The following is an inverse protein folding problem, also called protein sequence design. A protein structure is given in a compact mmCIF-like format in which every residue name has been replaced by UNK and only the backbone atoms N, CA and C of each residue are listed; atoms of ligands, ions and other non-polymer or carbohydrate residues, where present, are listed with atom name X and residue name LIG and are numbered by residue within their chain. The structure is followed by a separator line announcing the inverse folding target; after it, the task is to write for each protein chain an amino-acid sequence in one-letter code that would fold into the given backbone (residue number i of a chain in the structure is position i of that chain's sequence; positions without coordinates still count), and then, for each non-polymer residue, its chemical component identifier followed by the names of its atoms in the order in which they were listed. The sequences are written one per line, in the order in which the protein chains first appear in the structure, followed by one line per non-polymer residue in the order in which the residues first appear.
data_IF_384711474267
#
_entry.id   IF_384711474267
#
_cell.length_a   1.000
_cell.length_b   1.000
_cell.length_c   1.000
_cell.angle_alpha   90.00
_cell.angle_beta   90.00
_cell.angle_gamma   90.00
#
_symmetry.space_group_name_H-M   'P 1'
#
loop_
_entity.id
_entity.type
_entity.pdbx_description
1 polymer ?
#
# COMPACT_ATOMS: atom_id res chain seq x y z
N UNK A 1 -21.23 32.59 -55.93
CA UNK A 1 -20.44 32.95 -55.31
C UNK A 1 -20.90 32.50 -53.67
N UNK A 2 -20.36 31.01 -53.31
CA UNK A 2 -20.94 30.88 -52.25
C UNK A 2 -19.65 31.16 -50.93
N UNK A 3 -20.24 31.03 -49.78
CA UNK A 3 -19.73 31.75 -48.64
C UNK A 3 -19.48 30.47 -47.72
N UNK A 4 -17.79 29.92 -47.32
CA UNK A 4 -17.70 29.26 -46.78
C UNK A 4 -17.33 30.00 -45.05
N UNK A 5 -18.59 29.35 -44.35
CA UNK A 5 -18.68 29.32 -43.20
C UNK A 5 -17.46 28.32 -42.28
N UNK A 6 -16.58 28.96 -41.90
CA UNK A 6 -15.21 28.19 -41.32
C UNK A 6 -16.20 27.51 -39.90
N UNK A 7 -17.05 26.41 -39.74
CA UNK A 7 -16.84 26.12 -38.03
C UNK A 7 -15.81 26.13 -37.36
N UNK A 8 -16.12 27.57 -36.34
CA UNK A 8 -15.20 27.66 -35.46
C UNK A 8 -15.19 26.18 -34.22
N UNK A 9 -14.68 25.69 -34.57
CA UNK A 9 -14.66 24.16 -33.29
C UNK A 9 -13.77 25.02 -32.43
N UNK A 10 -14.24 25.32 -31.05
CA UNK A 10 -13.66 25.12 -29.81
C UNK A 10 -12.16 24.51 -29.18
N UNK A 11 -11.38 25.31 -29.39
CA UNK A 11 -10.00 24.50 -28.84
C UNK A 11 -10.58 23.13 -27.74
N UNK A 12 -10.03 22.00 -27.90
CA UNK A 12 -10.18 21.38 -26.83
C UNK A 12 -9.72 21.98 -25.57
N UNK A 13 -9.94 21.61 -24.44
CA UNK A 13 -10.39 22.63 -22.82
C UNK A 13 -9.09 22.29 -22.31
N UNK A 14 -7.97 22.99 -21.80
CA UNK A 14 -6.63 22.65 -21.25
C UNK A 14 -6.65 21.81 -20.33
N UNK A 15 -5.50 21.17 -19.96
CA UNK A 15 -5.49 20.34 -18.78
C UNK A 15 -5.85 21.11 -17.37
N UNK A 16 -5.92 22.33 -17.37
CA UNK A 16 -6.37 22.83 -16.42
C UNK A 16 -8.01 23.23 -16.20
N UNK A 17 -8.70 22.93 -16.97
CA UNK A 17 -10.19 22.84 -17.11
C UNK A 17 -10.88 21.75 -16.66
N UNK A 18 -9.93 20.46 -16.58
CA UNK A 18 -10.93 19.22 -16.27
C UNK A 18 -10.24 19.69 -14.66
N UNK A 19 -11.69 19.89 -14.39
CA UNK A 19 -11.90 20.03 -12.67
C UNK A 19 -11.51 18.38 -11.90
N UNK A 20 -11.43 18.22 -10.55
CA UNK A 20 -10.73 17.32 -10.23
C UNK A 20 -11.61 16.10 -10.32
N UNK A 21 -11.02 15.12 -10.96
CA UNK A 21 -11.20 13.93 -11.06
C UNK A 21 -11.74 13.81 -9.51
N UNK A 22 -12.86 12.81 -9.51
CA UNK A 22 -13.43 12.83 -8.12
C UNK A 22 -12.49 11.54 -7.37
N UNK A 23 -12.38 10.27 -8.39
CA UNK A 23 -11.38 9.49 -7.85
C UNK A 23 -10.24 9.89 -7.16
N UNK A 24 -9.23 11.03 -7.76
CA UNK A 24 -8.58 11.64 -7.43
C UNK A 24 -8.19 12.04 -6.07
N UNK A 25 -9.17 13.04 -5.38
CA UNK A 25 -9.00 13.62 -4.69
C UNK A 25 -9.55 12.73 -3.44
N UNK A 26 -10.30 11.67 -3.52
CA UNK A 26 -10.67 10.95 -2.74
C UNK A 26 -10.09 9.46 -2.23
N UNK A 27 -8.91 9.46 -3.43
CA UNK A 27 -7.52 8.94 -2.67
C UNK A 27 -6.53 10.00 -1.75
N UNK A 28 -7.08 11.20 -2.35
CA UNK A 28 -5.55 11.91 -1.11
C UNK A 28 -6.59 11.63 0.13
N UNK A 29 -7.45 12.03 0.50
CA UNK A 29 -8.61 11.96 1.30
C UNK A 29 -8.35 10.47 2.30
N UNK A 30 -8.65 9.72 1.37
CA UNK A 30 -8.35 8.33 2.40
C UNK A 30 -6.91 7.93 2.51
N UNK A 31 -5.74 8.45 1.59
CA UNK A 31 -4.08 8.28 2.61
C UNK A 31 -4.38 9.07 3.87
N UNK A 32 -4.57 10.58 3.64
CA UNK A 32 -4.92 11.01 5.04
C UNK A 32 -5.31 10.95 6.21
N UNK A 33 -6.42 10.04 5.89
CA UNK A 33 -7.18 8.90 7.20
C UNK A 33 -6.86 7.92 7.42
N UNK A 34 -5.75 6.98 6.82
CA UNK A 34 -4.87 6.40 6.91
C UNK A 34 -3.66 6.42 7.51
N UNK A 35 -3.14 7.73 7.34
CA UNK A 35 -2.00 8.57 8.00
C UNK A 35 -2.27 8.84 9.79
N UNK A 36 -3.45 9.48 9.49
CA UNK A 36 -4.25 9.92 10.95
C UNK A 36 -4.61 8.68 12.00
N UNK A 37 -5.30 7.55 11.59
CA UNK A 37 -5.46 6.27 12.05
C UNK A 37 -4.30 5.24 12.35
N UNK A 38 -3.14 5.28 11.69
CA UNK A 38 -1.83 4.62 12.07
C UNK A 38 -1.08 5.61 13.14
N UNK A 39 -1.57 7.18 13.00
CA UNK A 39 -0.44 7.92 13.95
C UNK A 39 -1.12 7.43 15.23
N UNK A 40 -2.34 7.57 15.40
CA UNK A 40 -2.97 7.23 16.87
C UNK A 40 -2.94 5.69 17.22
N UNK A 41 -2.74 4.63 16.23
CA UNK A 41 -2.26 3.41 17.13
C UNK A 41 -0.47 3.08 16.70
N UNK A 42 -0.03 4.05 16.60
CA UNK A 42 1.90 4.12 17.11
C UNK A 42 1.93 5.10 18.09
N UNK A 43 0.81 5.92 18.48
CA UNK A 43 0.88 6.62 20.39
C UNK A 43 0.54 5.57 21.00
N UNK A 44 -0.54 4.65 20.48
CA UNK A 44 -0.70 3.47 22.07
C UNK A 44 1.00 2.82 21.43
N UNK A 45 1.30 2.52 20.81
CA UNK A 45 2.60 1.68 20.60
C UNK A 45 3.33 2.31 21.56
N UNK A 46 3.60 3.52 21.74
CA UNK A 46 4.77 4.34 22.33
C UNK A 46 4.09 4.60 23.54
N UNK A 47 3.05 5.00 24.39
CA UNK A 47 1.97 4.62 25.03
C UNK A 47 2.25 3.06 25.98
N UNK A 48 2.19 2.16 25.29
CA UNK A 48 2.17 0.93 25.64
C UNK A 48 3.81 0.38 26.22
N UNK A 49 4.84 0.92 25.19
CA UNK A 49 5.97 0.67 25.41
C UNK A 49 7.29 1.10 26.47
N UNK A 50 6.47 2.69 26.99
CA UNK A 50 6.59 3.40 28.32
C UNK A 50 6.18 2.72 29.37
N UNK A 51 4.91 2.53 29.55
CA UNK A 51 4.40 1.57 30.70
C UNK A 51 4.70 -0.17 30.69
N UNK A 52 4.93 -0.21 30.05
CA UNK A 52 5.46 -2.12 30.45
C UNK A 52 6.68 -2.32 28.75
N UNK A 53 7.88 -1.49 29.73
CA UNK A 53 9.22 -1.65 29.01
C UNK A 53 9.59 -2.82 28.98
N UNK A 54 9.18 -4.03 30.06
CA UNK A 54 10.04 -5.50 30.17
C UNK A 54 8.93 -6.04 29.41
N UNK A 55 7.72 -6.32 28.64
CA UNK A 55 6.99 -7.01 28.12
C UNK A 55 7.55 -6.47 26.39
N UNK A 56 8.31 -5.20 26.01
CA UNK A 56 9.16 -4.96 24.84
C UNK A 56 10.17 -5.47 24.65
N UNK A 57 11.43 -5.50 25.88
CA UNK A 57 12.32 -6.32 25.97
C UNK A 57 12.49 -7.75 25.71
N UNK A 58 11.09 -8.49 26.03
CA UNK A 58 11.26 -9.79 26.17
C UNK A 58 10.52 -10.41 24.89
N UNK A 59 9.60 -9.44 24.17
CA UNK A 59 8.86 -9.40 23.05
C UNK A 59 9.41 -9.91 21.56
N UNK A 60 10.19 -8.55 21.95
CA UNK A 60 11.28 -8.80 20.77
C UNK A 60 11.95 -9.82 20.12
N UNK A 61 12.51 -10.52 20.94
CA UNK A 61 13.10 -12.04 20.08
C UNK A 61 12.30 -13.07 19.63
N UNK A 62 10.96 -12.95 20.09
CA UNK A 62 9.67 -14.12 19.71
C UNK A 62 9.09 -13.52 18.46
N UNK A 63 9.14 -12.75 17.52
CA UNK A 63 9.30 -12.32 16.30
C UNK A 63 10.06 -13.05 15.44
N UNK A 64 9.66 -13.22 14.28
CA UNK A 64 10.32 -14.06 13.22
C UNK A 64 10.76 -12.63 12.57
N UNK A 65 12.18 -12.38 13.05
CA UNK A 65 12.82 -11.33 11.71
C UNK A 65 13.08 -11.50 10.50
N UNK A 66 13.47 -12.70 10.32
CA UNK A 66 13.33 -13.21 8.74
C UNK A 66 11.89 -12.72 8.16
N UNK A 67 10.68 -13.26 8.65
CA UNK A 67 9.45 -13.00 8.36
C UNK A 67 8.92 -11.65 8.00
N UNK A 68 9.79 -10.33 9.20
CA UNK A 68 9.54 -9.49 8.91
C UNK A 68 10.25 -8.65 7.38
N UNK A 69 11.47 -9.28 7.27
CA UNK A 69 12.25 -8.62 6.50
C UNK A 69 11.79 -9.42 4.69
N UNK A 70 11.26 -10.52 4.75
CA UNK A 70 10.97 -11.01 3.63
C UNK A 70 9.54 -9.99 3.16
N UNK A 71 8.58 -9.60 4.09
CA UNK A 71 7.71 -9.24 4.24
C UNK A 71 8.25 -7.89 3.44
N UNK A 72 8.84 -6.84 4.13
CA UNK A 72 9.96 -5.79 3.55
C UNK A 72 10.10 -5.73 2.10
N UNK A 73 10.70 -6.59 2.00
CA UNK A 73 11.51 -7.00 0.44
C UNK A 73 10.29 -6.88 -0.32
N UNK A 74 9.40 -7.93 -0.53
CA UNK A 74 8.32 -7.75 -1.25
C UNK A 74 7.04 -6.50 -1.23
N UNK A 75 7.21 -5.65 -0.40
CA UNK A 75 6.27 -5.07 -0.37
C UNK A 75 7.32 -3.51 -1.10
N UNK A 76 8.07 -3.70 -0.90
CA UNK A 76 8.95 -2.24 -1.40
C UNK A 76 9.06 -2.75 -3.16
N UNK A 77 9.36 -4.05 -3.37
CA UNK A 77 9.36 -4.87 -4.67
C UNK A 77 8.53 -4.12 -5.42
N UNK A 78 6.88 -4.85 -4.82
CA UNK A 78 5.89 -4.31 -5.58
C UNK A 78 5.88 -3.04 -5.84
N UNK A 79 6.09 -2.01 -4.59
CA UNK A 79 6.26 -0.25 -5.31
C UNK A 79 6.59 -0.32 -5.78
N UNK A 80 8.22 -0.93 -6.17
CA UNK A 80 8.76 -0.88 -7.20
C UNK A 80 8.73 -0.39 -8.67
N UNK A 81 7.85 -2.09 -8.66
CA UNK A 81 7.23 -2.38 -9.81
C UNK A 81 5.86 -1.78 -10.13
N UNK A 82 5.22 -0.87 -9.60
CA UNK A 82 4.18 -0.14 -9.74
C UNK A 82 4.57 1.18 -10.17
N UNK A 83 5.91 1.90 -9.53
CA UNK A 83 6.54 2.60 -10.48
C UNK A 83 6.99 2.79 -11.94
N UNK A 84 7.58 1.71 -12.06
CA UNK A 84 8.00 1.22 -13.08
C UNK A 84 6.60 1.22 -14.39
N UNK A 85 5.11 0.57 -14.10
CA UNK A 85 3.91 0.49 -14.42
C UNK A 85 3.61 1.83 -15.25
N UNK A 86 3.37 3.10 -14.14
CA UNK A 86 3.41 4.41 -14.30
C UNK A 86 4.26 5.09 -15.20
N UNK A 87 6.06 4.73 -14.97
CA UNK A 87 6.65 5.13 -16.18
C UNK A 87 6.40 4.59 -17.37
N UNK A 88 6.36 3.07 -17.51
CA UNK A 88 6.02 2.69 -19.00
C UNK A 88 4.54 3.73 -19.35
N UNK A 89 3.76 3.61 -18.73
CA UNK A 89 2.22 3.88 -19.08
C UNK A 89 2.53 5.40 -19.99
N UNK A 90 3.22 6.23 -18.99
CA UNK A 90 3.85 7.88 -19.42
C UNK A 90 4.64 7.16 -20.57
N UNK A 91 5.58 6.71 -21.11
CA UNK A 91 6.40 6.78 -21.97
C UNK A 91 5.66 5.80 -23.17
N UNK A 92 4.02 5.31 -23.41
CA UNK A 92 3.48 4.68 -24.21
C UNK A 92 3.80 3.42 -24.29
N UNK A 93 4.56 2.65 -23.21
CA UNK A 93 4.93 1.44 -23.78
C UNK A 93 4.16 0.25 -22.87
N UNK A 94 2.99 0.60 -23.82
CA UNK A 94 1.52 -0.43 -23.07
C UNK A 94 1.80 -2.08 -22.63
N UNK A 95 2.50 -2.52 -23.46
CA UNK A 95 2.91 -3.82 -23.30
C UNK A 95 3.69 -4.11 -22.11
N UNK A 96 4.49 -2.80 -21.92
CA UNK A 96 6.01 -2.74 -21.15
C UNK A 96 4.92 -3.12 -19.17
N UNK A 97 4.04 -2.17 -19.40
CA UNK A 97 2.76 -1.34 -18.21
C UNK A 97 2.23 -2.51 -18.03
N UNK A 98 2.14 -3.51 -18.58
CA UNK A 98 0.90 -4.73 -18.71
C UNK A 98 1.52 -5.72 -17.79
N UNK A 99 3.49 -6.10 -18.09
CA UNK A 99 3.85 -6.73 -16.92
C UNK A 99 4.21 -6.37 -16.41
N UNK A 100 4.62 -5.22 -15.88
CA UNK A 100 5.24 -3.99 -14.63
C UNK A 100 3.73 -4.42 -13.70
N UNK A 101 2.72 -3.97 -14.11
CA UNK A 101 1.53 -4.18 -12.96
C UNK A 101 1.14 -5.79 -12.34
N UNK A 102 1.23 -6.14 -13.93
CA UNK A 102 1.39 -8.17 -12.92
C UNK A 102 2.66 -8.73 -12.25
N UNK A 103 3.76 -7.99 -12.19
CA UNK A 103 4.50 -8.61 -11.24
C UNK A 103 4.31 -7.59 -10.05
N UNK A 104 3.86 -6.36 -10.26
CA UNK A 104 3.84 -5.68 -9.01
C UNK A 104 2.26 -6.24 -8.34
N UNK A 105 1.63 -6.80 -8.68
CA UNK A 105 0.00 -7.53 -8.23
C UNK A 105 0.91 -9.13 -7.97
N UNK A 106 1.49 -9.39 -8.59
CA UNK A 106 1.86 -11.08 -7.91
C UNK A 106 2.53 -10.89 -6.92
N UNK A 107 3.40 -9.90 -6.48
CA UNK A 107 4.36 -9.80 -5.62
C UNK A 107 3.66 -9.27 -4.53
N UNK A 108 2.83 -8.21 -4.50
CA UNK A 108 2.13 -7.74 -3.58
C UNK A 108 1.27 -9.38 -2.69
N UNK A 109 0.30 -10.11 -3.19
CA UNK A 109 -0.33 -11.08 -3.22
C UNK A 109 0.84 -12.02 -2.15
N UNK A 110 2.08 -11.96 -2.39
CA UNK A 110 2.93 -12.56 -1.47
C UNK A 110 2.89 -12.19 0.21
N UNK A 111 2.53 -10.93 0.11
CA UNK A 111 2.84 -10.23 2.05
C UNK A 111 1.86 -10.64 2.46
N UNK A 112 0.35 -11.25 2.18
CA UNK A 112 -1.00 -11.98 3.42
C UNK A 112 -0.54 -13.57 2.71
N UNK A 113 0.26 -13.98 2.09
CA UNK A 113 0.64 -15.17 2.18
C UNK A 113 1.43 -15.72 3.59
N UNK A 114 2.76 -14.67 3.46
CA UNK A 114 3.62 -14.58 4.28
C UNK A 114 3.33 -14.29 5.97
N UNK A 115 2.55 -13.31 5.82
CA UNK A 115 1.95 -12.91 7.27
C UNK A 115 0.86 -14.43 7.77
N UNK A 116 0.26 -15.04 7.20
CA UNK A 116 -0.36 -16.04 7.18
C UNK A 116 0.38 -17.01 8.22
N UNK A 117 1.09 -17.07 7.53
CA UNK A 117 2.32 -18.00 7.98
C UNK A 117 2.86 -18.16 9.05
N UNK A 118 3.55 -16.25 9.18
CA UNK A 118 3.74 -16.33 10.64
C UNK A 118 3.12 -16.51 11.38
N UNK A 119 1.58 -15.89 11.30
CA UNK A 119 0.01 -15.71 12.68
C UNK A 119 0.12 -17.41 12.57
N UNK A 120 0.29 -18.37 11.88
CA UNK A 120 0.57 -19.90 11.94
C UNK A 120 1.34 -20.17 13.02
N UNK A 121 2.62 -19.70 12.47
CA UNK A 121 3.74 -20.19 13.18
C UNK A 121 3.88 -19.66 15.04
N UNK A 122 3.48 -18.32 14.96
CA UNK A 122 3.00 -17.53 16.38
C UNK A 122 2.09 -18.36 17.48
N UNK A 123 1.00 -19.27 16.74
CA UNK A 123 -0.05 -19.17 17.26
C UNK A 123 0.63 -21.14 17.69
N UNK A 124 1.47 -21.61 17.10
CA UNK A 124 2.12 -23.03 17.02
C UNK A 124 3.02 -23.03 18.63
N UNK A 125 3.66 -21.60 18.66
CA UNK A 125 4.57 -21.18 19.82
C UNK A 125 3.81 -20.44 20.63
N UNK A 126 2.19 -20.57 21.03
CA UNK A 126 1.54 -19.80 22.08
C UNK A 126 2.14 -18.49 22.25
N UNK A 127 2.57 -17.66 21.10
CA UNK A 127 2.27 -16.17 21.57
C UNK A 127 0.88 -15.45 21.12
N UNK A 128 0.17 -15.94 22.46
CA UNK A 128 -0.69 -15.20 22.82
C UNK A 128 -1.33 -13.62 22.87
N UNK A 129 -2.03 -13.29 22.34
CA UNK A 129 -2.50 -11.97 22.74
C UNK A 129 -2.85 -11.48 23.68
N UNK A 130 -3.65 -12.70 24.39
CA UNK A 130 -4.04 -12.79 25.84
C UNK A 130 -2.74 -12.52 26.85
N UNK A 131 -2.80 -11.36 27.89
CA UNK A 131 -2.00 -11.26 28.85
C UNK A 131 -0.28 -10.59 28.48
N UNK A 132 -0.26 -10.48 27.14
CA UNK A 132 1.26 -9.50 26.81
C UNK A 132 0.71 -8.27 26.01
N UNK A 133 0.94 -7.06 26.40
CA UNK A 133 0.55 -5.82 25.92
C UNK A 133 1.31 -6.07 24.21
N UNK A 134 3.21 -6.34 24.25
CA UNK A 134 3.46 -6.29 22.78
C UNK A 134 2.90 -6.69 21.99
N UNK A 135 2.15 -8.30 22.54
CA UNK A 135 2.03 -8.92 21.23
C UNK A 135 0.44 -8.79 20.94
N UNK A 136 0.01 -8.00 21.84
CA UNK A 136 -1.27 -7.13 21.58
C UNK A 136 -1.14 -6.15 20.21
N UNK A 137 -0.82 -4.84 20.54
CA UNK A 137 -0.20 -3.73 19.80
C UNK A 137 0.08 -4.25 18.65
N UNK A 138 1.04 -5.63 18.91
CA UNK A 138 1.97 -6.01 17.06
C UNK A 138 0.76 -6.70 16.20
N UNK A 139 0.07 -7.15 16.64
CA UNK A 139 -1.30 -7.53 16.16
C UNK A 139 -2.18 -6.71 15.92
N UNK A 140 -2.45 -5.99 16.38
CA UNK A 140 -3.38 -4.79 15.97
C UNK A 140 -2.58 -3.44 15.27
N UNK A 141 -1.61 -3.16 14.92
CA UNK A 141 -0.84 -2.82 14.51
C UNK A 141 -0.84 -3.67 12.93
N UNK A 142 -0.36 -4.93 12.77
CA UNK A 142 0.40 -5.80 11.77
C UNK A 142 -1.33 -5.97 10.95
N UNK A 143 -2.55 -6.29 11.49
CA UNK A 143 -3.79 -6.78 11.18
C UNK A 143 -4.22 -5.51 10.29
N UNK A 144 -4.59 -4.27 11.03
CA UNK A 144 -5.06 -3.34 10.66
C UNK A 144 -4.34 -3.14 8.88
N UNK A 145 -2.63 -3.23 8.99
CA UNK A 145 -1.90 -2.99 7.80
C UNK A 145 -2.48 -4.08 7.02
N UNK A 146 -2.73 -5.08 7.11
CA UNK A 146 -3.12 -6.49 6.14
C UNK A 146 -4.49 -5.47 5.66
N UNK A 147 -5.34 -5.13 6.29
CA UNK A 147 -6.38 -4.64 5.86
C UNK A 147 -6.64 -3.97 4.93
N UNK A 148 -5.57 -2.79 4.79
CA UNK A 148 -5.11 -1.72 4.16
C UNK A 148 -4.60 -2.23 2.76
N UNK A 149 -3.34 -3.02 2.99
CA UNK A 149 -2.89 -3.69 2.08
C UNK A 149 -3.58 -4.29 0.96
N UNK A 150 -4.42 -4.90 1.34
CA UNK A 150 -5.86 -5.97 1.11
C UNK A 150 -6.69 -4.87 -0.25
N UNK A 151 -6.68 -3.91 0.37
CA UNK A 151 -7.70 -2.54 -0.55
C UNK A 151 -6.89 -2.26 -1.81
N UNK A 152 -5.65 -2.13 -1.28
CA UNK A 152 -4.07 -1.86 -2.32
C UNK A 152 -4.25 -3.31 -3.43
N UNK A 153 -4.38 -3.85 -2.76
CA UNK A 153 -4.40 -5.68 -3.93
C UNK A 153 -5.88 -5.52 -4.45
N UNK A 154 -6.51 -5.34 -3.92
CA UNK A 154 -8.04 -5.20 -4.95
C UNK A 154 -8.17 -4.07 -6.28
N UNK A 155 -7.71 -3.12 -5.15
CA UNK A 155 -7.67 -2.01 -6.67
C UNK A 155 -6.66 -1.96 -7.51
N UNK A 156 -5.59 -2.32 -7.37
CA UNK A 156 -4.33 -3.64 -8.03
C UNK A 156 -4.70 -4.59 -9.20
N UNK A 157 -5.70 -5.37 -8.75
CA UNK A 157 -5.98 -6.26 -9.34
C UNK A 157 -7.46 -5.59 -10.69
N UNK A 158 -8.26 -4.95 -9.69
CA UNK A 158 -8.82 -4.04 -10.76
C UNK A 158 -8.42 -3.18 -11.91
N UNK A 159 -7.24 -2.05 -11.94
CA UNK A 159 -6.55 -1.75 -12.54
C UNK A 159 -5.76 -2.58 -13.68
N UNK A 160 -5.05 -4.07 -13.03
CA UNK A 160 -4.59 -4.53 -13.80
C UNK A 160 -5.62 -5.07 -14.91
N UNK A 161 -6.93 -5.50 -14.86
CA UNK A 161 -7.62 -6.25 -15.82
C UNK A 161 -8.03 -4.74 -16.62
N UNK A 162 -7.94 -3.56 -15.88
CA UNK A 162 -8.23 -2.23 -16.97
C UNK A 162 -7.57 -2.13 -17.90
N UNK A 163 -5.57 -2.09 -17.80
CA UNK A 163 -4.62 -1.86 -18.36
C UNK A 163 -4.57 -2.67 -19.48
N UNK A 164 -4.98 -4.38 -18.79
CA UNK A 164 -5.11 -5.35 -20.06
C UNK A 164 -6.09 -5.17 -21.00
N UNK A 165 -7.28 -4.37 -20.86
CA UNK A 165 -8.48 -4.21 -21.88
C UNK A 165 -8.53 -2.67 -22.28
N UNK A 166 -7.41 -1.94 -22.10
CA UNK A 166 -7.26 -0.66 -22.58
C UNK A 166 -7.99 0.35 -22.19
N UNK A 167 -9.05 -0.04 -20.47
CA UNK A 167 -9.95 0.90 -20.00
C UNK A 167 -9.38 1.39 -19.30
N UNK A 168 -8.47 2.24 -19.23
CA UNK A 168 -7.72 2.84 -17.82
C UNK A 168 -7.22 4.31 -17.93
N UNK A 169 -7.65 4.87 -17.17
CA UNK A 169 -7.05 6.65 -16.37
C UNK A 169 -5.66 6.29 -15.96
N UNK A 170 -4.99 6.95 -16.34
CA UNK A 170 -3.33 7.30 -16.42
C UNK A 170 -3.36 7.44 -15.10
N UNK A 171 -4.84 9.05 -14.47
CA UNK A 171 -4.36 9.57 -13.41
C UNK A 171 -4.93 8.06 -11.64
N UNK A 172 -5.77 7.35 -12.58
CA UNK A 172 -6.45 5.94 -11.50
C UNK A 172 -5.25 5.55 -11.26
N UNK A 173 -4.07 4.94 -12.07
CA UNK A 173 -2.66 4.25 -11.68
C UNK A 173 -1.77 5.13 -10.75
N UNK A 174 -1.73 6.64 -11.36
CA UNK A 174 -0.61 7.42 -10.11
C UNK A 174 -1.63 7.33 -9.15
N UNK A 175 -2.94 6.99 -8.87
CA UNK A 175 -3.31 7.58 -7.74
C UNK A 175 -3.00 6.20 -6.70
N UNK A 176 -3.53 4.95 -7.18
CA UNK A 176 -3.42 3.78 -6.56
C UNK A 176 -1.78 3.09 -6.86
N UNK A 177 -0.55 3.64 -7.38
CA UNK A 177 0.58 3.84 -6.49
C UNK A 177 0.32 4.48 -5.32
N UNK A 178 0.36 6.00 -5.56
CA UNK A 178 0.52 6.28 -4.74
C UNK A 178 0.22 5.95 -3.25
N UNK A 179 -0.96 5.70 -3.29
CA UNK A 179 -1.81 4.64 -2.16
C UNK A 179 -0.49 3.78 -1.57
N UNK A 180 -0.31 2.59 -2.88
CA UNK A 180 0.55 1.54 -2.46
C UNK A 180 1.68 2.24 -1.71
N UNK A 181 2.35 3.02 -2.15
CA UNK A 181 3.52 3.67 -1.07
C UNK A 181 3.46 4.18 0.19
N UNK A 182 2.08 5.25 0.36
CA UNK A 182 2.27 5.53 1.50
C UNK A 182 1.36 4.16 2.53
N UNK A 183 1.11 3.13 1.99
CA UNK A 183 0.38 1.98 2.77
C UNK A 183 2.38 1.08 2.65
N UNK A 184 2.83 1.06 2.45
CA UNK A 184 4.70 0.91 2.13
C UNK A 184 5.47 1.66 3.46
N UNK A 185 5.28 2.44 3.24
CA UNK A 185 5.49 3.41 4.54
C UNK A 185 5.47 3.17 5.39
N UNK A 186 3.93 3.02 6.13
CA UNK A 186 3.22 2.27 7.42
C UNK A 186 4.05 1.25 7.62
N UNK A 187 4.33 0.82 6.72
CA UNK A 187 5.09 -1.20 6.99
C UNK A 187 6.11 -0.72 7.58
N UNK A 188 7.10 -0.17 6.87
CA UNK A 188 8.16 0.17 6.47
C UNK A 188 8.53 0.80 8.66
N UNK A 189 7.53 1.70 8.91
CA UNK A 189 7.76 2.05 9.87
C UNK A 189 7.26 1.21 11.31
N UNK A 190 6.62 0.60 11.34
CA UNK A 190 6.06 -0.96 11.58
C UNK A 190 7.02 -2.22 11.78
N UNK A 191 7.38 -2.54 10.52
CA UNK A 191 9.29 -3.04 10.43
C UNK A 191 10.24 -2.65 11.33
N UNK A 192 10.23 -1.17 11.31
CA UNK A 192 11.54 -0.61 12.16
C UNK A 192 11.27 -0.53 13.90
N UNK A 193 9.69 -0.38 14.14
CA UNK A 193 9.38 -0.46 15.61
C UNK A 193 9.23 -1.62 16.42
N UNK A 194 9.17 -2.96 15.37
CA UNK A 194 9.14 -4.41 15.83
C UNK A 194 9.89 -5.04 15.59
N UNK A 195 11.12 -4.49 14.84
CA UNK A 195 12.18 -5.64 14.22
C UNK A 195 13.73 -5.23 14.14
N UNK A 196 13.53 -4.18 13.32
CA UNK A 196 14.46 -3.37 13.62
C UNK A 196 15.42 -2.82 15.04
N UNK A 197 14.35 -2.02 15.41
CA UNK A 197 14.90 -0.53 16.58
C UNK A 197 14.37 -1.69 18.05
N UNK A 198 14.49 -2.55 18.37
CA UNK A 198 14.05 -3.65 19.63
C UNK A 198 15.01 -3.52 20.55
#
# INVERSE_FOLDING_TARGET
MAIAAALHLPAPPSHAERGPVLGYTGMWVGICLEFFEFSVLFAVYFGARVLDPAAFRDGAGRLSALAGMAITLVMVSAGFFMSRTVDALRADKQRAARWWILAALLCACLYPVIKYLEIQSNNAHHLSAAGNVFVTVYYYLTLNHLIHASWGIMGMTWLTTCVWLNRFNQRSVEALAIYWHATDIVWLMIFSFFYAFV
#
